data_IF_831119220259
#
_entry.id   IF_831119220259
#
_cell.length_a   1.000
_cell.length_b   1.000
_cell.length_c   1.000
_cell.angle_alpha   90.00
_cell.angle_beta   90.00
_cell.angle_gamma   90.00
#
_symmetry.space_group_name_H-M   'P 1'
#
loop_
_entity.id
_entity.type
_entity.pdbx_description
1 polymer ?
#
# COMPACT_ATOMS: atom_id res chain seq x y z
N UNK A 1 -19.01 4.72 16.27
CA UNK A 1 -20.14 5.88 16.24
C UNK A 1 -20.39 6.99 17.55
N UNK A 2 -19.97 6.79 18.60
CA UNK A 2 -20.44 7.73 19.91
C UNK A 2 -19.17 8.67 19.61
N UNK A 3 -18.09 8.25 19.62
CA UNK A 3 -16.82 8.86 18.94
C UNK A 3 -16.98 10.03 18.07
N UNK A 4 -17.77 9.78 16.88
CA UNK A 4 -18.29 10.61 15.63
C UNK A 4 -19.11 11.40 16.37
N UNK A 5 -20.01 11.23 17.04
CA UNK A 5 -21.33 11.91 17.29
C UNK A 5 -20.84 13.00 18.21
N UNK A 6 -19.50 12.70 18.98
CA UNK A 6 -19.17 13.37 20.31
C UNK A 6 -17.75 14.30 19.95
N UNK A 7 -17.47 13.95 18.58
CA UNK A 7 -16.18 14.85 18.24
C UNK A 7 -16.24 16.45 18.18
N UNK A 8 -15.83 17.09 18.66
CA UNK A 8 -15.79 18.68 18.85
C UNK A 8 -14.70 19.19 18.07
N UNK A 9 -14.99 19.71 16.73
CA UNK A 9 -14.08 20.02 16.09
C UNK A 9 -12.90 21.10 16.59
N UNK A 10 -11.43 21.90 16.49
CA UNK A 10 -10.88 22.18 17.22
C UNK A 10 -10.30 23.22 16.31
N UNK A 11 -10.46 24.72 16.26
CA UNK A 11 -9.08 25.12 15.37
C UNK A 11 -7.80 25.17 16.08
N UNK A 12 -6.98 24.98 15.07
CA UNK A 12 -5.54 24.47 15.79
C UNK A 12 -5.19 25.45 14.61
N UNK A 13 -3.48 26.45 14.80
CA UNK A 13 -2.82 26.95 13.96
C UNK A 13 -1.28 26.17 13.87
N UNK A 14 -0.91 26.45 12.30
CA UNK A 14 0.86 25.71 11.83
C UNK A 14 1.46 26.65 11.42
N UNK A 15 2.58 26.52 11.38
CA UNK A 15 3.53 28.06 10.54
C UNK A 15 4.27 26.85 9.92
N UNK A 16 4.27 27.83 8.68
CA UNK A 16 5.26 27.65 7.59
C UNK A 16 5.70 28.93 7.52
N UNK A 17 6.96 28.49 6.73
CA UNK A 17 8.50 29.07 6.31
C UNK A 17 8.56 28.72 4.69
N UNK A 18 8.81 30.08 4.05
CA UNK A 18 8.98 29.66 2.32
C UNK A 18 10.19 30.55 2.13
N UNK A 19 11.08 29.63 1.57
CA UNK A 19 12.70 30.03 1.59
C UNK A 19 13.41 29.41 0.58
N UNK A 20 14.14 29.41 -0.15
CA UNK A 20 15.07 28.99 -1.90
C UNK A 20 13.95 28.23 -2.61
N UNK A 21 12.83 28.53 -2.54
CA UNK A 21 11.77 27.63 -3.44
C UNK A 21 11.19 26.26 -2.46
N UNK A 22 11.85 26.05 -1.60
CA UNK A 22 11.03 25.19 -0.63
C UNK A 22 10.03 25.96 0.73
N UNK A 23 9.35 24.75 0.91
CA UNK A 23 8.20 25.30 2.40
C UNK A 23 8.87 24.27 3.58
N UNK A 24 8.71 25.05 4.78
CA UNK A 24 9.53 24.51 5.24
C UNK A 24 8.47 24.73 6.89
N UNK A 25 7.83 23.41 7.77
CA UNK A 25 7.07 23.53 9.10
C UNK A 25 7.55 24.08 10.37
N UNK A 26 7.45 24.48 10.95
CA UNK A 26 7.48 24.88 12.47
C UNK A 26 7.36 23.14 13.00
N UNK A 27 8.65 22.67 13.72
CA UNK A 27 8.70 21.64 14.49
C UNK A 27 8.23 21.73 15.87
N UNK A 28 8.49 23.55 16.72
CA UNK A 28 8.16 23.61 17.70
C UNK A 28 7.54 24.93 17.96
N UNK A 29 6.08 25.16 18.55
CA UNK A 29 5.23 23.88 18.43
C UNK A 29 4.93 23.37 16.57
N UNK A 30 4.47 22.28 16.31
CA UNK A 30 3.90 21.90 15.29
C UNK A 30 2.97 22.49 15.21
N UNK A 31 2.30 22.64 15.59
CA UNK A 31 0.66 23.11 16.03
C UNK A 31 0.00 23.67 17.16
N UNK A 32 -0.68 24.69 17.27
CA UNK A 32 -1.21 25.32 18.37
C UNK A 32 -2.73 26.24 18.27
N UNK A 33 -3.36 25.77 19.44
CA UNK A 33 -4.92 26.11 19.30
C UNK A 33 -5.02 27.92 19.44
N UNK A 34 -4.16 28.45 19.77
CA UNK A 34 -3.23 30.03 20.24
C UNK A 34 -2.87 30.34 18.50
N UNK A 35 -2.95 31.32 18.01
CA UNK A 35 -2.57 31.70 17.08
C UNK A 35 -1.60 32.84 17.62
N UNK A 36 -1.60 32.95 18.48
CA UNK A 36 -0.50 34.14 19.28
C UNK A 36 0.82 34.01 19.29
N UNK A 37 0.94 32.23 19.75
CA UNK A 37 2.11 31.79 20.18
C UNK A 37 3.05 31.73 18.43
N UNK A 38 2.39 31.69 17.75
CA UNK A 38 3.09 31.41 15.97
C UNK A 38 3.61 32.85 15.61
N UNK A 39 2.50 33.24 16.30
CA UNK A 39 2.65 35.24 15.65
C UNK A 39 4.22 35.60 16.14
N UNK A 40 4.05 35.32 17.52
CA UNK A 40 5.26 35.24 18.07
C UNK A 40 6.31 34.95 17.82
N UNK A 41 6.67 33.64 17.59
CA UNK A 41 7.64 33.28 16.70
C UNK A 41 8.09 34.25 15.00
N UNK A 42 7.09 34.43 14.77
CA UNK A 42 6.48 34.68 13.06
C UNK A 42 7.79 36.16 13.38
N UNK A 43 7.44 36.96 14.51
CA UNK A 43 7.80 38.44 15.01
C UNK A 43 9.04 38.21 15.14
N UNK A 44 9.93 37.19 16.18
CA UNK A 44 10.87 37.10 16.48
C UNK A 44 11.96 36.62 15.17
N UNK A 45 11.70 35.78 14.17
CA UNK A 45 12.50 35.51 13.19
C UNK A 45 12.59 36.48 12.12
N UNK A 46 11.54 37.47 12.33
CA UNK A 46 10.96 38.49 10.96
C UNK A 46 12.66 39.29 10.74
N UNK A 47 12.97 39.54 9.39
CA UNK A 47 14.57 39.71 9.26
C UNK A 47 15.92 39.10 9.44
N UNK A 48 15.26 38.05 10.36
CA UNK A 48 16.82 37.14 10.45
C UNK A 48 16.73 35.92 9.10
N UNK A 49 18.60 36.01 9.05
CA UNK A 49 18.99 34.92 8.19
C UNK A 49 18.71 33.79 8.94
N UNK A 50 18.22 32.71 7.57
CA UNK A 50 18.20 31.11 8.27
C UNK A 50 19.77 30.54 7.48
N UNK A 51 19.57 29.32 8.35
CA UNK A 51 20.66 28.42 7.84
C UNK A 51 20.45 27.12 8.02
N UNK A 52 20.72 26.38 6.91
CA UNK A 52 20.58 24.69 6.90
C UNK A 52 21.51 24.29 7.87
N UNK A 53 20.74 23.20 8.82
CA UNK A 53 21.25 22.99 10.26
C UNK A 53 21.61 21.58 10.01
N UNK A 54 21.32 20.86 9.19
CA UNK A 54 21.14 19.06 8.82
C UNK A 54 20.40 19.00 7.39
N UNK A 55 21.18 18.31 6.43
CA UNK A 55 20.73 17.59 5.26
C UNK A 55 20.83 16.03 5.26
N UNK A 56 19.62 14.89 5.79
CA UNK A 56 19.26 14.06 5.80
C UNK A 56 19.13 13.38 4.92
N UNK A 57 19.98 12.32 3.79
CA UNK A 57 19.83 11.29 2.80
C UNK A 57 19.42 10.09 3.28
N UNK A 58 18.51 9.58 2.84
CA UNK A 58 17.60 8.06 3.31
C UNK A 58 17.36 7.59 2.02
N UNK A 59 17.70 6.44 1.51
CA UNK A 59 17.76 5.46 0.65
C UNK A 59 15.75 4.45 1.79
N UNK A 60 15.03 4.72 1.03
CA UNK A 60 14.38 4.23 1.25
C UNK A 60 13.39 2.98 0.41
N UNK A 61 12.52 1.91 0.58
CA UNK A 61 11.77 0.98 0.09
C UNK A 61 10.72 1.21 0.47
N UNK A 62 9.88 1.35 -0.32
CA UNK A 62 8.30 1.07 -0.44
C UNK A 62 8.11 0.11 -0.99
N UNK A 63 7.36 -1.33 -0.26
CA UNK A 63 6.52 -2.55 -0.90
C UNK A 63 5.06 -2.69 -0.76
N UNK A 64 4.63 -3.43 -1.79
CA UNK A 64 3.51 -3.51 -2.15
C UNK A 64 2.57 -3.76 -0.92
N UNK A 65 1.70 -3.84 -1.17
CA UNK A 65 0.32 -4.09 0.05
C UNK A 65 0.43 -5.71 -0.21
N UNK A 66 0.35 -6.52 1.39
CA UNK A 66 0.52 -8.15 0.68
C UNK A 66 -0.64 -8.31 0.37
N UNK A 67 -0.32 -9.83 -0.08
CA UNK A 67 -1.17 -10.77 -0.80
C UNK A 67 -2.59 -10.90 -0.13
N UNK A 68 -3.66 -10.72 -1.03
CA UNK A 68 -4.76 -10.60 -0.54
C UNK A 68 -5.66 -12.00 0.72
N UNK A 69 -5.95 -11.36 2.25
CA UNK A 69 -6.45 -12.64 2.77
C UNK A 69 -8.55 -12.29 2.12
N UNK A 70 -8.95 -13.00 2.77
CA UNK A 70 -10.53 -12.31 2.42
C UNK A 70 -11.04 -10.97 2.79
N UNK A 71 -10.92 -10.52 4.17
CA UNK A 71 -10.98 -9.08 4.52
C UNK A 71 -10.43 -8.23 3.62
N UNK A 72 -9.29 -8.22 3.39
CA UNK A 72 -8.52 -6.96 2.71
C UNK A 72 -8.71 -6.99 1.34
N UNK A 73 -9.41 -8.18 0.46
CA UNK A 73 -9.83 -8.20 -0.49
C UNK A 73 -11.37 -7.86 -0.62
N UNK A 74 -11.94 -7.64 0.26
CA UNK A 74 -13.38 -7.30 0.50
C UNK A 74 -13.41 -5.51 0.77
N UNK A 75 -12.35 -5.12 1.38
CA UNK A 75 -12.20 -3.59 1.75
C UNK A 75 -11.69 -3.09 0.49
N UNK A 76 -10.73 -3.30 -0.46
CA UNK A 76 -10.52 -3.27 -1.34
C UNK A 76 -11.73 -3.28 -2.79
N UNK A 77 -12.22 -4.72 -2.31
CA UNK A 77 -13.43 -4.06 -3.99
C UNK A 77 -14.55 -3.41 -3.46
N UNK A 78 -14.89 -3.40 -2.16
CA UNK A 78 -15.67 -2.27 -1.99
C UNK A 78 -14.89 -0.53 -2.36
N UNK A 79 -14.23 -0.49 -1.90
CA UNK A 79 -13.44 1.23 -2.50
C UNK A 79 -13.81 1.17 -3.84
N UNK A 80 -13.10 0.29 -4.98
CA UNK A 80 -12.98 0.20 -6.13
C UNK A 80 -14.05 0.31 -7.15
N UNK A 81 -14.83 -0.85 -6.42
CA UNK A 81 -15.97 -1.18 -7.35
C UNK A 81 -17.29 -1.35 -6.72
N UNK A 82 -17.28 -0.44 -5.38
CA UNK A 82 -18.62 -0.75 -4.17
C UNK A 82 -19.17 -2.35 -4.00
N UNK A 83 -18.25 -3.27 -4.36
CA UNK A 83 -18.80 -4.55 -3.74
C UNK A 83 -19.18 -4.69 -2.31
N UNK A 84 -19.86 -5.14 -1.98
CA UNK A 84 -20.52 -5.64 -0.46
C UNK A 84 -19.35 -6.80 -0.30
N UNK A 85 -19.24 -7.00 1.25
CA UNK A 85 -18.40 -8.23 1.71
C UNK A 85 -19.27 -9.50 1.55
N UNK A 86 -20.41 -9.67 1.33
CA UNK A 86 -21.41 -10.51 0.84
C UNK A 86 -20.85 -11.42 -0.58
N UNK A 87 -21.21 -10.16 -1.21
CA UNK A 87 -21.05 -10.08 -2.53
C UNK A 87 -19.57 -10.27 -3.28
N UNK A 88 -18.86 -9.75 -2.40
CA UNK A 88 -17.34 -10.28 -2.79
C UNK A 88 -16.91 -11.56 -2.46
N UNK A 89 -17.48 -12.06 -1.35
CA UNK A 89 -17.42 -13.50 -0.71
C UNK A 89 -17.75 -14.58 -1.94
N UNK A 90 -19.25 -14.03 -2.18
CA UNK A 90 -20.00 -15.00 -3.50
C UNK A 90 -19.35 -14.85 -5.04
N UNK A 91 -18.44 -13.72 -5.43
CA UNK A 91 -18.05 -13.78 -6.01
C UNK A 91 -16.46 -14.94 -6.21
N UNK A 92 -15.52 -14.56 -5.14
CA UNK A 92 -14.80 -15.05 -5.01
C UNK A 92 -15.08 -16.44 -5.22
N UNK A 93 -16.00 -17.27 -4.32
CA UNK A 93 -16.65 -18.67 -4.07
C UNK A 93 -16.73 -18.98 -5.73
N UNK A 94 -17.17 -18.49 -6.49
CA UNK A 94 -17.64 -18.85 -7.45
C UNK A 94 -16.39 -19.14 -8.54
N UNK A 95 -15.47 -18.01 -8.42
CA UNK A 95 -13.74 -18.07 -9.15
C UNK A 95 -13.19 -19.12 -8.19
N UNK A 96 -13.32 -19.71 -6.89
CA UNK A 96 -12.62 -20.72 -6.40
C UNK A 96 -13.18 -21.97 -6.47
N UNK A 97 -14.27 -21.93 -7.02
CA UNK A 97 -15.51 -23.61 -6.94
C UNK A 97 -15.74 -24.02 -8.76
N UNK A 98 -15.89 -23.17 -9.24
CA UNK A 98 -16.47 -23.05 -10.60
C UNK A 98 -15.37 -23.20 -11.81
N UNK A 99 -15.00 -21.83 -11.47
CA UNK A 99 -13.71 -21.66 -12.51
C UNK A 99 -11.83 -22.37 -12.21
N UNK A 100 -12.15 -22.78 -10.88
CA UNK A 100 -11.10 -22.95 -10.13
C UNK A 100 -9.42 -21.43 -10.23
N UNK A 101 -9.66 -20.33 -10.36
CA UNK A 101 -8.89 -19.72 -10.86
C UNK A 101 -8.21 -19.01 -9.98
N UNK A 102 -8.74 -18.88 -8.53
CA UNK A 102 -7.86 -18.50 -7.05
C UNK A 102 -7.90 -19.57 -6.54
N UNK A 103 -6.97 -19.42 -5.17
CA UNK A 103 -6.99 -20.33 -4.38
C UNK A 103 -7.93 -19.83 -3.28
N UNK A 104 -8.38 -20.90 -2.48
CA UNK A 104 -9.14 -20.96 -1.54
C UNK A 104 -9.44 -19.55 -0.59
N UNK A 105 -10.68 -19.27 0.11
CA UNK A 105 -11.44 -18.10 -0.47
C UNK A 105 -11.76 -17.59 1.11
N UNK A 106 -11.54 -18.13 1.86
CA UNK A 106 -12.36 -18.06 3.41
C UNK A 106 -10.95 -18.15 4.15
N UNK A 107 -9.58 -17.27 3.69
CA UNK A 107 -8.23 -17.28 4.60
C UNK A 107 -8.06 -15.67 5.72
N UNK A 108 -7.66 -15.79 6.42
CA UNK A 108 -7.28 -14.36 6.97
C UNK A 108 -5.66 -14.59 7.10
N UNK A 109 -5.18 -15.42 6.16
CA UNK A 109 -3.70 -15.03 6.05
C UNK A 109 -3.41 -14.06 4.70
N UNK A 110 -2.48 -13.55 4.38
CA UNK A 110 -1.56 -12.94 3.62
C UNK A 110 -0.03 -13.76 3.34
N UNK A 111 -0.23 -14.54 3.67
CA UNK A 111 1.52 -15.42 3.51
C UNK A 111 0.85 -16.42 2.97
N UNK A 112 2.18 -17.01 1.98
CA UNK A 112 2.25 -18.32 1.29
C UNK A 112 3.22 -18.82 2.13
N UNK A 113 3.04 -20.23 1.92
CA UNK A 113 4.54 -21.23 2.21
C UNK A 113 5.46 -21.61 1.38
N UNK A 114 6.70 -22.02 2.07
CA UNK A 114 7.86 -22.54 1.17
C UNK A 114 7.55 -23.00 0.16
N UNK A 115 6.84 -24.15 0.21
CA UNK A 115 6.32 -25.67 -0.80
C UNK A 115 5.79 -24.62 -2.24
N UNK A 116 4.67 -23.38 -1.78
CA UNK A 116 5.02 -22.82 -2.76
C UNK A 116 5.62 -22.28 -3.90
N UNK A 117 6.80 -21.67 -2.93
CA UNK A 117 7.85 -20.87 -4.64
C UNK A 117 7.82 -21.67 -5.72
N UNK A 118 8.06 -23.13 -5.90
CA UNK A 118 8.64 -23.28 -7.26
C UNK A 118 7.26 -23.20 -8.25
N UNK A 119 6.20 -22.87 -7.81
CA UNK A 119 4.82 -22.90 -8.41
C UNK A 119 4.33 -21.62 -8.78
N UNK A 120 5.04 -20.57 -8.46
CA UNK A 120 5.17 -19.05 -8.70
C UNK A 120 4.77 -18.85 -10.35
N UNK A 121 6.42 -19.37 -10.96
CA UNK A 121 6.00 -19.15 -12.34
C UNK A 121 4.83 -19.90 -12.96
N UNK A 122 3.97 -20.96 -12.58
CA UNK A 122 2.75 -21.73 -13.43
C UNK A 122 1.54 -20.39 -13.50
N UNK A 123 1.54 -19.75 -12.44
CA UNK A 123 0.28 -18.72 -11.84
C UNK A 123 0.55 -17.91 -13.10
N UNK A 124 2.45 -16.96 -12.88
CA UNK A 124 2.39 -15.91 -14.09
C UNK A 124 2.21 -16.60 -15.48
N UNK A 125 2.32 -17.41 -15.84
CA UNK A 125 1.95 -18.42 -17.21
C UNK A 125 0.43 -18.13 -17.45
N UNK A 126 -0.55 -18.35 -16.43
CA UNK A 126 -1.96 -18.48 -16.16
C UNK A 126 -2.56 -16.82 -16.97
N UNK A 127 -1.82 -15.93 -16.04
CA UNK A 127 -1.85 -14.50 -15.91
C UNK A 127 -1.75 -13.77 -17.36
N UNK A 128 -1.13 -14.75 -17.59
CA UNK A 128 -0.75 -14.03 -19.43
C UNK A 128 -1.57 -14.08 -20.43
N UNK A 129 -3.41 -15.05 -19.79
CA UNK A 129 -4.15 -14.84 -20.99
C UNK A 129 -4.80 -13.42 -20.63
N UNK A 130 -4.39 -12.82 -19.61
CA UNK A 130 -5.07 -11.69 -19.54
C UNK A 130 -4.60 -10.08 -19.68
N UNK A 131 -5.14 -9.20 -19.74
CA UNK A 131 -4.52 -7.35 -20.34
C UNK A 131 -3.38 -7.60 -19.13
N UNK A 132 -2.69 -8.28 -18.37
CA UNK A 132 -1.43 -8.49 -17.55
C UNK A 132 -0.64 -9.03 -18.13
N UNK A 133 -0.51 -9.22 -19.34
CA UNK A 133 0.16 -10.17 -20.35
C UNK A 133 1.53 -9.71 -20.28
N UNK A 134 2.08 -8.43 -20.44
CA UNK A 134 3.66 -8.09 -20.44
C UNK A 134 4.13 -7.80 -19.01
N UNK A 135 3.34 -7.28 -17.84
CA UNK A 135 4.04 -7.16 -16.55
C UNK A 135 4.22 -8.88 -16.15
N UNK A 136 2.82 -10.02 -16.27
CA UNK A 136 3.83 -11.16 -15.95
C UNK A 136 5.08 -11.55 -16.99
N UNK A 137 4.76 -11.43 -18.18
CA UNK A 137 6.09 -11.89 -18.88
C UNK A 137 7.79 -11.37 -18.36
N UNK A 138 7.24 -9.83 -18.11
CA UNK A 138 8.53 -9.20 -17.35
C UNK A 138 9.26 -9.98 -16.01
N UNK A 139 8.39 -11.09 -15.16
CA UNK A 139 8.83 -11.11 -13.86
C UNK A 139 8.98 -12.68 -14.04
N UNK A 140 9.47 -13.22 -15.47
CA UNK A 140 9.15 -14.51 -15.86
C UNK A 140 11.10 -15.10 -15.99
N UNK A 141 11.39 -13.90 -15.77
CA UNK A 141 13.18 -14.25 -15.97
C UNK A 141 13.74 -13.60 -14.35
N UNK A 142 12.79 -13.47 -13.65
CA UNK A 142 12.85 -13.70 -12.02
C UNK A 142 13.08 -15.10 -11.28
N UNK A 143 14.21 -14.88 -10.38
CA UNK A 143 14.33 -16.11 -9.65
C UNK A 143 13.50 -15.94 -8.09
N UNK A 144 12.99 -16.97 -7.99
CA UNK A 144 12.19 -16.79 -6.42
C UNK A 144 12.75 -17.59 -5.47
N UNK A 145 12.22 -17.39 -4.21
CA UNK A 145 13.03 -18.11 -2.96
C UNK A 145 12.01 -18.20 -1.78
N UNK A 146 12.19 -18.92 -0.91
CA UNK A 146 11.86 -18.90 0.45
C UNK A 146 11.80 -17.52 0.95
N UNK A 147 12.89 -16.43 1.02
CA UNK A 147 13.09 -15.17 1.23
C UNK A 147 12.22 -14.29 1.04
N UNK A 148 11.37 -14.75 0.55
CA UNK A 148 10.47 -13.80 -0.30
C UNK A 148 9.97 -13.23 0.80
N UNK A 149 9.35 -11.86 0.91
CA UNK A 149 8.64 -11.23 1.99
C UNK A 149 6.95 -11.91 2.39
N UNK A 150 6.30 -12.28 1.02
CA UNK A 150 4.91 -12.89 1.52
C UNK A 150 5.43 -14.03 1.46
N UNK A 151 6.31 -14.88 1.37
CA UNK A 151 6.80 -16.37 1.88
C UNK A 151 6.94 -16.75 3.53
N UNK A 152 6.02 -17.12 4.56
CA UNK A 152 6.50 -17.01 5.58
C UNK A 152 6.00 -18.52 6.34
N UNK A 153 6.01 -19.54 6.61
CA UNK A 153 4.99 -20.53 7.07
C UNK A 153 4.61 -20.59 8.34
N UNK A 154 5.46 -19.54 9.48
CA UNK A 154 4.91 -19.03 10.88
C UNK A 154 3.89 -18.19 10.89
N UNK A 155 3.39 -17.72 9.68
CA UNK A 155 2.48 -16.40 9.12
C UNK A 155 1.59 -17.18 8.21
N UNK A 156 1.19 -18.66 7.61
CA UNK A 156 -0.01 -19.19 7.44
C UNK A 156 -0.72 -19.62 8.48
N UNK A 157 -2.15 -19.34 8.83
CA UNK A 157 -3.13 -19.96 9.24
C UNK A 157 -3.42 -21.69 8.84
N UNK A 158 -4.99 -21.88 8.78
CA UNK A 158 -4.94 -23.42 8.33
C UNK A 158 -5.12 -22.92 6.77
N UNK A 159 -5.07 -21.91 5.82
CA UNK A 159 -5.16 -21.50 4.67
C UNK A 159 -4.24 -20.14 4.71
N UNK A 160 -3.50 -20.98 3.38
CA UNK A 160 -2.17 -19.65 2.90
C UNK A 160 -3.11 -17.98 2.04
N UNK A 161 -2.12 -17.10 1.42
CA UNK A 161 -3.41 -16.15 0.87
C UNK A 161 -4.19 -16.08 -0.13
N UNK A 162 -4.65 -15.76 -0.75
CA UNK A 162 -6.21 -16.03 -1.83
C UNK A 162 -4.81 -15.16 -3.03
N UNK A 163 -4.49 -16.17 -4.04
CA UNK A 163 -3.74 -15.91 -5.34
C UNK A 163 -4.21 -16.51 -6.60
N UNK A 164 -3.46 -16.03 -7.59
CA UNK A 164 -4.34 -16.73 -8.66
C UNK A 164 -3.91 -18.03 -8.48
N UNK A 165 -4.38 -19.34 -9.24
CA UNK A 165 -3.76 -20.54 -9.70
C UNK A 165 -3.10 -20.48 -11.05
N UNK A 166 -2.25 -21.82 -10.99
CA UNK A 166 -2.06 -22.43 -12.88
C UNK A 166 -3.24 -22.60 -13.66
N UNK A 167 -4.54 -22.19 -13.56
CA UNK A 167 -5.61 -22.42 -14.64
C UNK A 167 -5.70 -20.84 -15.39
N UNK A 168 -5.50 -21.27 -16.62
CA UNK A 168 -5.54 -20.11 -17.86
C UNK A 168 -6.98 -19.49 -17.73
N UNK A 169 -7.40 -18.63 -17.61
CA UNK A 169 -8.80 -17.80 -17.09
C UNK A 169 -9.41 -17.63 -18.51
N UNK A 170 -10.48 -17.62 -19.17
CA UNK A 170 -11.19 -17.56 -19.63
C UNK A 170 -11.72 -16.30 -19.71
N UNK A 171 -11.73 -14.87 -19.99
CA UNK A 171 -12.29 -13.98 -19.55
C UNK A 171 -13.80 -13.91 -20.21
N UNK A 172 -14.16 -14.26 -21.54
CA UNK A 172 -15.15 -14.38 -22.10
C UNK A 172 -16.66 -15.17 -21.26
N UNK A 173 -15.95 -16.11 -20.44
CA UNK A 173 -16.77 -16.77 -19.70
C UNK A 173 -17.09 -15.86 -18.11
N UNK A 174 -16.18 -15.50 -17.59
CA UNK A 174 -16.43 -14.34 -16.67
C UNK A 174 -17.40 -13.22 -16.42
N UNK A 175 -18.13 -12.88 -15.86
CA UNK A 175 -19.04 -12.07 -15.07
C UNK A 175 -18.18 -10.93 -15.31
N UNK A 176 -18.49 -9.76 -15.31
CA UNK A 176 -17.78 -8.59 -15.01
C UNK A 176 -17.24 -8.40 -13.36
N UNK A 177 -18.19 -8.98 -12.54
CA UNK A 177 -17.75 -8.67 -11.48
C UNK A 177 -16.48 -9.73 -10.55
N UNK A 178 -16.79 -11.30 -11.37
CA UNK A 178 -15.70 -11.91 -11.68
C UNK A 178 -14.24 -11.82 -12.04
N UNK A 179 -14.68 -11.00 -13.57
CA UNK A 179 -13.61 -10.64 -13.86
C UNK A 179 -12.79 -9.36 -13.10
N UNK A 180 -13.28 -8.44 -12.35
CA UNK A 180 -13.20 -7.29 -11.65
C UNK A 180 -12.07 -7.61 -10.35
N UNK A 181 -12.73 -8.97 -10.01
CA UNK A 181 -12.08 -9.54 -8.61
C UNK A 181 -11.03 -10.77 -8.82
N UNK A 182 -10.93 -11.12 -10.07
CA UNK A 182 -9.77 -11.73 -10.29
C UNK A 182 -8.53 -11.17 -10.96
N UNK A 183 -8.99 -9.98 -11.42
CA UNK A 183 -7.97 -8.98 -11.74
C UNK A 183 -6.94 -8.15 -10.57
N UNK A 184 -7.88 -8.15 -10.12
CA UNK A 184 -7.24 -7.17 -8.69
C UNK A 184 -6.39 -8.40 -7.79
N UNK A 185 -6.89 -9.68 -7.62
CA UNK A 185 -5.89 -10.72 -7.25
C UNK A 185 -5.06 -11.10 -7.99
N UNK A 186 -4.94 -10.75 -8.92
CA UNK A 186 -3.54 -11.28 -10.39
C UNK A 186 -2.76 -10.14 -9.79
N UNK A 187 -2.95 -8.52 -10.19
CA UNK A 187 -2.65 -7.18 -9.71
C UNK A 187 -1.95 -7.49 -8.75
N UNK A 188 -2.50 -7.98 -7.24
CA UNK A 188 -1.42 -7.78 -5.86
C UNK A 188 -0.62 -8.69 -6.17
N UNK A 189 -0.61 -10.31 -6.84
CA UNK A 189 0.34 -11.20 -7.18
C UNK A 189 1.58 -10.72 -7.89
N UNK A 190 1.23 -10.22 -8.60
CA UNK A 190 2.24 -9.43 -9.83
C UNK A 190 3.34 -8.49 -9.28
N UNK A 191 2.41 -7.25 -8.21
CA UNK A 191 2.79 -6.62 -7.35
C UNK A 191 3.80 -7.08 -6.51
N UNK A 192 3.45 -8.27 -5.84
CA UNK A 192 4.58 -9.03 -4.61
C UNK A 192 5.50 -9.58 -5.39
N UNK A 193 5.86 -9.72 -6.57
CA UNK A 193 6.38 -10.13 -7.31
C UNK A 193 7.50 -9.07 -8.01
N UNK A 194 7.04 -8.05 -7.95
CA UNK A 194 8.07 -6.93 -8.47
C UNK A 194 9.52 -6.57 -7.03
N UNK A 195 10.69 -5.73 -7.61
CA UNK A 195 11.04 -5.26 -7.00
C UNK A 195 10.26 -4.06 -6.18
N UNK A 196 10.50 -3.76 -5.02
CA UNK A 196 10.20 -2.38 -4.21
C UNK A 196 10.25 -1.06 -4.82
N UNK A 197 9.64 0.01 -4.69
CA UNK A 197 9.81 1.06 -5.52
C UNK A 197 10.99 1.89 -4.41
N UNK A 198 12.06 2.12 -4.79
CA UNK A 198 13.17 2.85 -4.03
C UNK A 198 12.81 4.30 -4.64
N UNK A 199 13.56 5.18 -3.42
CA UNK A 199 13.38 6.60 -3.13
C UNK A 199 14.56 6.99 -2.14
N UNK A 200 14.94 8.42 -2.85
CA UNK A 200 15.55 9.24 -1.99
C UNK A 200 14.99 10.19 -1.08
N UNK A 201 14.48 9.77 0.48
CA UNK A 201 14.15 10.70 1.12
C UNK A 201 14.76 11.76 1.78
N UNK A 202 14.63 13.09 1.60
CA UNK A 202 15.48 14.24 1.84
C UNK A 202 14.47 14.76 3.05
N UNK A 203 15.55 14.75 4.09
CA UNK A 203 15.12 15.76 5.56
C UNK A 203 16.12 16.95 5.32
N UNK A 204 15.53 18.33 5.52
CA UNK A 204 16.33 19.27 5.75
C UNK A 204 15.62 19.78 6.92
N UNK A 205 16.63 20.33 8.02
CA UNK A 205 16.40 21.17 9.31
C UNK A 205 17.15 22.06 8.98
N UNK A 206 16.06 22.85 8.82
CA UNK A 206 16.02 24.77 8.74
C UNK A 206 16.12 25.89 9.97
N UNK A 207 17.08 26.57 10.53
CA UNK A 207 17.52 27.34 11.44
C UNK A 207 17.34 28.84 11.42
N UNK A 208 16.27 29.09 11.93
CA UNK A 208 16.40 30.65 12.15
C UNK A 208 15.95 31.09 13.61
N UNK A 209 17.26 32.10 14.29
CA UNK A 209 17.08 32.49 15.35
C UNK A 209 17.39 30.99 16.16
N UNK A 210 15.96 31.24 16.97
CA UNK A 210 16.24 29.66 18.19
C UNK A 210 15.38 28.47 17.50
N UNK A 211 14.77 28.99 16.56
CA UNK A 211 13.42 27.94 15.83
C UNK A 211 14.12 26.98 15.28
N UNK A 212 13.28 26.05 14.39
CA UNK A 212 13.69 24.80 13.86
C UNK A 212 12.71 24.57 12.70
N UNK A 213 12.81 24.75 11.34
CA UNK A 213 11.80 24.48 10.84
C UNK A 213 12.59 22.76 10.04
N UNK A 214 11.41 22.37 9.62
CA UNK A 214 11.54 21.21 8.57
C UNK A 214 10.82 20.66 7.10
#
# INVERSE_FOLDING_TARGET
QNEINHFKPQTYYTMKLNAAGLTFHCTKPQSHPDKTVLESIKKAIDGQSGHIASISKTHKKAYPQQLYNLTDLQQDAYKRFHLGPKETLNTLQTLYERHKLVTYPRTDSNYLTDDMVDTLKDRLKAIMATSLKDMAKAQMSQTFSSKQRFVNNNKVSDHHAIIPTEVRPDINQLSQRESKIYMMIAQRYLENLMPPHEYEAIAIELKVGQHTFT
#
